data_IF_236969329177
#
_entry.id   IF_236969329177
#
_cell.length_a   1.000
_cell.length_b   1.000
_cell.length_c   1.000
_cell.angle_alpha   90.00
_cell.angle_beta   90.00
_cell.angle_gamma   90.00
#
_symmetry.space_group_name_H-M   'P 1'
#
loop_
_entity.id
_entity.type
_entity.pdbx_description
1 polymer ?
#
# COMPACT_ATOMS: atom_id res chain seq x y z
N UNK A 1 -27.85 1.67 7.70
CA UNK A 1 -28.01 0.44 7.98
C UNK A 1 -27.24 -0.37 7.14
N UNK A 2 -26.37 -0.84 7.73
CA UNK A 2 -25.08 -1.35 7.24
C UNK A 2 -25.59 -2.86 7.10
N UNK A 3 -25.31 -3.21 5.45
CA UNK A 3 -25.38 -4.25 5.18
C UNK A 3 -24.18 -5.58 5.24
N UNK A 4 -24.33 -6.01 6.55
CA UNK A 4 -23.28 -7.37 6.72
C UNK A 4 -23.63 -8.29 5.74
N UNK A 5 -22.54 -8.28 4.42
CA UNK A 5 -23.13 -9.51 3.50
C UNK A 5 -22.35 -10.26 3.77
N UNK A 6 -22.63 -11.52 4.83
CA UNK A 6 -22.14 -12.97 5.74
C UNK A 6 -21.46 -13.62 4.56
N UNK A 7 -20.73 -13.59 3.75
CA UNK A 7 -19.99 -14.82 2.86
C UNK A 7 -20.02 -15.92 3.24
N UNK A 8 -20.53 -16.65 3.28
CA UNK A 8 -20.13 -17.77 3.77
C UNK A 8 -19.52 -19.12 3.08
N UNK A 9 -18.54 -19.02 2.91
CA UNK A 9 -16.95 -19.54 2.75
C UNK A 9 -16.85 -20.86 3.50
N UNK A 10 -17.57 -21.72 3.09
CA UNK A 10 -17.39 -23.54 2.58
C UNK A 10 -15.24 -23.67 3.62
N UNK A 11 -15.73 -24.35 4.26
CA UNK A 11 -14.27 -24.42 5.07
C UNK A 11 -13.42 -25.71 4.35
N UNK A 12 -13.00 -25.10 2.68
CA UNK A 12 -11.60 -26.58 2.61
C UNK A 12 -10.50 -25.45 3.13
N UNK A 13 -9.71 -25.35 3.93
CA UNK A 13 -8.50 -24.81 4.38
C UNK A 13 -8.85 -22.95 4.25
N UNK A 14 -7.57 -22.60 4.84
CA UNK A 14 -7.66 -21.42 4.69
C UNK A 14 -7.14 -20.39 3.78
N UNK A 15 -8.25 -20.49 2.41
CA UNK A 15 -7.90 -19.61 1.25
C UNK A 15 -7.37 -17.87 1.03
N UNK A 16 -8.54 -17.68 1.93
CA UNK A 16 -8.74 -16.28 1.80
C UNK A 16 -8.10 -15.44 3.06
N UNK A 17 -7.26 -14.15 3.05
CA UNK A 17 -7.35 -13.03 3.88
C UNK A 17 -7.38 -12.00 3.72
N UNK A 18 -7.62 -11.11 4.73
CA UNK A 18 -8.02 -9.86 4.81
C UNK A 18 -6.83 -9.70 5.82
N UNK A 19 -5.89 -8.27 5.81
CA UNK A 19 -4.90 -7.52 6.30
C UNK A 19 -5.18 -6.04 6.22
N UNK A 20 -4.28 -5.33 6.84
CA UNK A 20 -3.87 -4.10 7.21
C UNK A 20 -2.24 -4.23 7.39
N UNK A 21 -1.98 -2.72 7.20
CA UNK A 21 -0.65 -2.58 7.31
C UNK A 21 -0.40 -1.29 8.58
N UNK A 22 0.29 -2.09 9.41
CA UNK A 22 0.64 -1.22 11.05
C UNK A 22 1.00 -0.26 10.74
N UNK A 23 2.37 0.22 9.57
CA UNK A 23 3.11 1.24 9.37
C UNK A 23 2.32 2.35 8.40
N UNK A 24 1.29 2.02 7.82
CA UNK A 24 0.55 3.06 6.97
C UNK A 24 -0.32 3.96 8.18
N UNK A 25 -0.40 3.34 9.34
CA UNK A 25 -1.24 4.42 9.92
C UNK A 25 0.18 5.26 10.89
N UNK A 26 1.33 4.76 10.55
CA UNK A 26 2.06 5.77 10.99
C UNK A 26 2.95 6.90 10.16
N UNK A 27 2.07 6.75 8.53
CA UNK A 27 2.84 7.86 7.57
C UNK A 27 1.37 8.38 7.61
N UNK A 28 0.99 9.24 8.36
CA UNK A 28 0.44 10.39 8.66
C UNK A 28 -1.43 9.72 8.25
N UNK A 29 -1.56 8.88 9.02
CA UNK A 29 -2.99 7.80 9.52
C UNK A 29 -3.29 7.43 8.08
N UNK A 30 -2.76 6.57 7.28
CA UNK A 30 -3.14 6.66 5.57
C UNK A 30 -3.71 5.32 6.65
N UNK A 31 -5.17 5.14 5.43
CA UNK A 31 -5.83 3.73 6.25
C UNK A 31 -5.55 2.97 4.73
N UNK A 32 -5.45 1.51 5.15
CA UNK A 32 -5.02 0.83 3.93
C UNK A 32 -5.91 -0.58 4.42
N UNK A 33 -6.24 -1.35 3.20
CA UNK A 33 -6.52 -2.73 3.47
C UNK A 33 -6.20 -3.83 2.13
N UNK A 34 -5.94 -4.57 2.30
CA UNK A 34 -5.60 -5.77 1.52
C UNK A 34 -5.96 -7.33 1.46
N UNK A 35 -7.11 -7.62 0.07
CA UNK A 35 -7.46 -8.98 0.09
C UNK A 35 -6.65 -9.78 -0.53
N UNK A 36 -6.35 -11.46 0.02
CA UNK A 36 -6.00 -12.48 -0.96
C UNK A 36 -6.24 -13.61 -0.86
N UNK A 37 -6.27 -13.93 -1.91
CA UNK A 37 -7.05 -15.26 -2.11
C UNK A 37 -5.60 -16.57 -2.09
N UNK A 38 -5.68 -17.72 -2.08
CA UNK A 38 -4.30 -18.75 -2.15
C UNK A 38 -5.04 -19.51 -3.33
N UNK A 39 -4.40 -19.43 -4.31
CA UNK A 39 -5.19 -20.19 -5.52
C UNK A 39 -4.21 -21.40 -6.17
N UNK A 40 -3.09 -21.22 -4.78
CA UNK A 40 -2.67 -23.02 -4.65
C UNK A 40 -1.74 -23.07 -3.15
N UNK A 41 -1.23 -24.58 -3.20
CA UNK A 41 -0.56 -24.21 -1.64
C UNK A 41 0.77 -23.41 -1.52
N UNK A 42 1.55 -23.06 -2.76
CA UNK A 42 2.26 -22.15 -3.28
C UNK A 42 1.95 -20.63 -3.70
N UNK A 43 0.80 -20.50 -3.96
CA UNK A 43 0.73 -19.05 -4.49
C UNK A 43 -0.75 -18.43 -4.00
N UNK A 44 -0.41 -17.07 -4.06
CA UNK A 44 -1.88 -16.45 -3.55
C UNK A 44 -1.65 -15.38 -4.28
N UNK A 45 -2.35 -14.48 -4.78
CA UNK A 45 -2.92 -13.65 -5.47
C UNK A 45 -3.61 -12.61 -4.64
N UNK A 46 -3.38 -11.33 -5.04
CA UNK A 46 -4.11 -10.33 -3.81
C UNK A 46 -4.18 -8.98 -4.67
N UNK A 47 -5.30 -7.89 -4.06
CA UNK A 47 -5.46 -6.72 -4.59
C UNK A 47 -5.59 -6.15 -3.03
N UNK A 48 -5.05 -4.61 -3.22
CA UNK A 48 -4.89 -3.86 -2.27
C UNK A 48 -5.41 -2.11 -2.27
N UNK A 49 -5.88 -1.41 -1.09
CA UNK A 49 -5.83 -0.12 -1.48
C UNK A 49 -4.79 0.53 -0.39
N UNK A 50 -4.59 1.69 -0.67
CA UNK A 50 -4.32 3.12 0.15
C UNK A 50 -4.78 4.26 -0.04
N UNK A 51 -5.63 4.90 1.01
CA UNK A 51 -5.78 6.21 1.22
C UNK A 51 -5.39 7.29 2.45
N UNK A 52 -5.17 8.32 1.75
CA UNK A 52 -4.55 9.46 2.60
C UNK A 52 -5.46 10.80 2.48
N UNK A 53 -6.58 10.97 3.05
CA UNK A 53 -7.14 11.89 2.42
C UNK A 53 -6.77 13.40 3.14
N UNK A 54 -5.56 13.32 4.66
CA UNK A 54 -5.72 14.03 5.43
C UNK A 54 -4.67 15.00 5.10
N UNK A 55 -4.90 16.29 5.92
CA UNK A 55 -4.38 17.63 5.87
C UNK A 55 -4.36 18.22 6.87
N UNK A 56 -2.82 19.01 7.33
CA UNK A 56 -2.54 19.02 8.63
C UNK A 56 -1.89 20.79 9.02
N UNK A 57 -2.70 21.40 9.70
CA UNK A 57 -1.87 22.76 9.67
C UNK A 57 0.12 22.74 9.77
N UNK A 58 0.61 22.91 9.08
CA UNK A 58 1.85 23.41 8.39
C UNK A 58 2.56 24.54 9.11
N UNK A 59 3.79 24.96 8.95
CA UNK A 59 4.56 25.95 8.83
C UNK A 59 4.36 27.37 7.45
N UNK A 60 4.07 26.34 6.72
CA UNK A 60 4.04 26.73 5.74
C UNK A 60 2.62 26.78 4.90
N UNK A 61 1.91 26.58 5.40
CA UNK A 61 0.71 26.48 4.63
C UNK A 61 0.27 24.94 5.10
N UNK A 62 -0.86 24.67 4.95
CA UNK A 62 -1.46 23.18 4.72
C UNK A 62 -0.15 21.81 4.77
N UNK A 63 0.00 21.19 5.18
CA UNK A 63 0.58 20.32 5.47
C UNK A 63 0.01 18.58 4.75
N UNK A 64 0.34 18.69 3.65
CA UNK A 64 -0.36 17.61 2.75
C UNK A 64 0.72 16.12 2.71
N UNK A 65 -0.07 15.28 2.84
CA UNK A 65 0.39 13.48 1.99
C UNK A 65 -0.30 12.86 1.17
N UNK A 66 -1.25 13.39 0.72
CA UNK A 66 -2.29 13.03 0.30
C UNK A 66 -2.09 12.30 -0.99
N UNK A 67 -2.73 10.61 -1.13
CA UNK A 67 -2.72 9.58 -1.09
C UNK A 67 -3.59 8.85 -1.68
N UNK A 68 -3.74 8.11 -3.03
CA UNK A 68 -4.56 7.12 -3.48
C UNK A 68 -3.38 6.26 -4.17
N UNK A 69 -3.35 5.04 -3.53
CA UNK A 69 -2.87 3.39 -4.09
C UNK A 69 -3.93 2.85 -4.30
N UNK A 70 -3.61 2.33 -5.29
CA UNK A 70 -4.15 0.72 -5.68
C UNK A 70 -3.61 -0.17 -6.44
N UNK A 71 -3.31 -1.05 -5.71
CA UNK A 71 -2.47 -2.67 -6.06
C UNK A 71 -2.89 -4.03 -6.01
N UNK A 72 -1.96 -4.60 -7.31
CA UNK A 72 -2.71 -6.19 -6.97
C UNK A 72 -1.51 -6.67 -7.68
N UNK A 73 -1.10 -8.18 -6.88
CA UNK A 73 0.18 -8.70 -7.32
C UNK A 73 -0.13 -10.37 -6.75
N UNK A 74 0.90 -11.04 -6.94
CA UNK A 74 0.80 -12.71 -6.65
C UNK A 74 2.08 -12.48 -5.50
N UNK A 75 2.08 -13.63 -4.83
CA UNK A 75 3.47 -13.94 -3.59
C UNK A 75 2.82 -15.62 -3.40
N UNK A 76 4.20 -15.73 -3.98
CA UNK A 76 5.15 -17.19 -3.73
C UNK A 76 5.58 -17.57 -2.03
N UNK A 77 5.12 -19.04 -1.76
CA UNK A 77 5.54 -19.54 -0.40
C UNK A 77 6.29 -20.72 -0.62
N UNK A 78 7.07 -20.69 -0.22
CA UNK A 78 8.21 -22.07 -0.11
C UNK A 78 7.58 -23.18 0.62
N UNK A 79 6.69 -22.80 1.83
CA UNK A 79 6.03 -23.84 2.37
C UNK A 79 4.29 -23.58 1.87
N UNK A 80 3.73 -22.81 2.86
CA UNK A 80 2.10 -23.16 2.20
C UNK A 80 1.71 -21.64 2.34
N UNK A 81 0.57 -21.00 1.72
CA UNK A 81 0.15 -19.88 1.83
C UNK A 81 -0.06 -19.52 3.58
N UNK A 82 0.07 -18.31 3.23
CA UNK A 82 0.52 -17.47 4.71
C UNK A 82 1.19 -18.15 5.99
N UNK A 83 2.02 -18.90 5.44
CA UNK A 83 2.84 -19.15 6.91
C UNK A 83 4.10 -19.24 6.25
N UNK A 84 5.63 -18.37 7.11
CA UNK A 84 7.08 -18.73 6.70
C UNK A 84 7.19 -17.34 5.99
N UNK A 85 8.08 -17.71 5.23
CA UNK A 85 9.09 -16.76 4.37
C UNK A 85 7.63 -16.63 2.70
N UNK A 86 8.08 -15.33 2.28
CA UNK A 86 7.12 -15.53 0.89
C UNK A 86 7.68 -14.55 -0.02
N UNK A 87 8.03 -14.50 -1.09
CA UNK A 87 8.28 -13.09 -2.14
C UNK A 87 7.22 -12.89 -2.83
N UNK A 88 6.88 -11.83 -3.04
CA UNK A 88 6.25 -11.43 -4.33
C UNK A 88 6.00 -10.39 -5.37
N UNK A 89 5.74 -9.96 -6.09
CA UNK A 89 5.79 -9.11 -7.17
C UNK A 89 4.32 -8.38 -6.67
N UNK A 90 3.90 -7.03 -7.24
CA UNK A 90 2.63 -6.55 -7.94
C UNK A 90 3.17 -5.24 -8.44
N UNK A 91 1.94 -4.94 -9.19
CA UNK A 91 1.78 -3.99 -10.27
C UNK A 91 0.90 -2.93 -9.37
N UNK A 92 1.12 -1.43 -9.47
CA UNK A 92 0.54 -0.20 -8.74
C UNK A 92 0.09 0.70 -9.13
N UNK A 93 -0.40 1.62 -8.69
CA UNK A 93 -1.01 2.66 -9.32
C UNK A 93 -1.10 3.76 -7.85
N UNK A 94 -0.76 5.06 -8.42
CA UNK A 94 -0.65 6.01 -6.87
C UNK A 94 -0.84 7.30 -7.79
N UNK A 95 -2.25 7.96 -7.00
CA UNK A 95 -2.29 9.57 -7.76
C UNK A 95 -1.50 10.33 -5.57
N UNK A 96 -1.24 11.55 -5.87
CA UNK A 96 -0.91 11.99 -4.84
C UNK A 96 -0.55 13.20 -5.09
N UNK A 97 -0.66 14.07 -3.81
CA UNK A 97 -0.39 15.49 -3.57
C UNK A 97 0.34 15.54 -2.18
N UNK A 98 1.75 15.98 -2.30
CA UNK A 98 2.70 16.09 -0.84
C UNK A 98 3.39 17.71 -0.88
N UNK A 99 3.43 18.28 -0.36
CA UNK A 99 3.58 19.98 -0.16
C UNK A 99 2.79 19.98 1.39
N UNK A 100 3.68 21.41 1.81
CA UNK A 100 3.66 21.90 3.35
C UNK A 100 4.72 21.29 4.54
N UNK A 101 4.90 20.36 3.88
CA UNK A 101 5.86 19.31 5.17
C UNK A 101 7.13 19.89 5.53
N UNK A 102 7.91 19.89 4.39
CA UNK A 102 9.18 20.66 5.10
C UNK A 102 9.55 21.81 4.23
N UNK A 103 8.95 22.14 2.86
CA UNK A 103 9.06 23.29 2.61
C UNK A 103 7.70 23.43 1.90
N UNK A 104 7.44 24.66 1.16
CA UNK A 104 6.54 25.57 1.05
C UNK A 104 6.12 24.91 -0.39
N UNK A 105 7.02 24.16 -1.74
CA UNK A 105 6.43 23.43 -2.58
C UNK A 105 5.58 22.39 -2.60
N UNK A 106 4.86 22.10 -3.32
CA UNK A 106 4.22 21.33 -3.34
C UNK A 106 3.70 20.46 -5.00
N UNK A 107 3.87 19.02 -4.46
CA UNK A 107 4.16 17.99 -5.68
C UNK A 107 3.23 17.48 -5.61
N UNK A 108 2.36 17.34 -6.61
CA UNK A 108 0.97 16.49 -7.43
C UNK A 108 1.44 15.91 -8.50
N UNK A 109 0.79 14.56 -8.88
CA UNK A 109 1.35 13.68 -9.73
C UNK A 109 0.60 12.34 -9.91
N UNK A 110 0.73 11.55 -10.59
CA UNK A 110 0.57 10.22 -10.86
C UNK A 110 1.76 9.49 -11.08
N UNK A 111 1.50 8.06 -10.65
CA UNK A 111 2.81 7.31 -10.69
C UNK A 111 2.10 6.06 -10.66
N UNK A 112 2.82 4.91 -11.65
CA UNK A 112 2.67 3.70 -11.98
C UNK A 112 3.68 2.73 -12.26
N UNK A 113 3.40 1.37 -12.13
CA UNK A 113 4.76 0.61 -11.63
C UNK A 113 4.38 -0.80 -10.96
N UNK A 114 5.98 -1.39 -11.37
CA UNK A 114 5.74 -2.57 -10.81
C UNK A 114 6.70 -2.66 -9.54
N UNK A 115 6.52 -3.68 -8.08
CA UNK A 115 7.08 -3.57 -7.00
C UNK A 115 7.14 -5.12 -6.70
N UNK A 116 8.67 -5.30 -6.21
CA UNK A 116 8.99 -6.67 -5.45
C UNK A 116 9.51 -6.52 -4.43
N UNK A 117 8.61 -7.31 -3.84
CA UNK A 117 8.88 -7.75 -2.45
C UNK A 117 9.27 -8.87 -1.43
N UNK A 118 9.87 -9.26 -0.54
CA UNK A 118 10.03 -10.29 0.68
C UNK A 118 9.92 -10.24 1.58
N UNK A 119 9.59 -11.23 2.48
CA UNK A 119 8.64 -11.19 4.10
C UNK A 119 8.63 -12.63 4.55
N UNK A 120 7.89 -12.03 6.00
CA UNK A 120 7.65 -13.89 6.86
C UNK A 120 6.43 -13.21 7.26
N UNK A 121 6.02 -14.32 7.24
CA UNK A 121 4.51 -14.23 7.92
C UNK A 121 4.25 -15.23 9.18
N UNK A 122 4.78 -14.84 10.45
CA UNK A 122 4.80 -15.38 11.84
C UNK A 122 3.26 -15.71 12.06
N UNK A 123 2.80 -16.69 12.32
CA UNK A 123 1.56 -17.36 13.08
C UNK A 123 1.26 -16.93 14.32
N UNK A 124 0.29 -16.12 15.36
CA UNK A 124 0.10 -15.52 15.93
C UNK A 124 -0.69 -16.53 16.49
N UNK A 125 -1.84 -16.69 16.03
CA UNK A 125 -3.00 -17.49 16.09
C UNK A 125 -3.67 -18.38 15.05
N UNK A 126 -4.42 -19.34 14.98
CA UNK A 126 -4.87 -20.15 14.23
C UNK A 126 -5.39 -19.70 13.14
N UNK A 127 -5.98 -18.01 13.01
CA UNK A 127 -6.67 -17.28 12.16
C UNK A 127 -6.08 -15.77 12.11
N UNK A 128 -5.31 -15.75 12.73
CA UNK A 128 -4.44 -14.28 12.94
C UNK A 128 -2.74 -14.68 12.58
N UNK A 129 -2.42 -14.20 11.74
CA UNK A 129 -0.64 -13.88 11.48
C UNK A 129 -0.33 -12.49 11.27
N UNK A 130 0.65 -12.18 11.76
CA UNK A 130 1.60 -11.45 11.64
C UNK A 130 2.50 -11.19 10.20
N UNK A 131 2.50 -10.22 9.79
CA UNK A 131 3.32 -10.74 8.29
C UNK A 131 4.17 -9.28 8.19
N UNK A 132 5.75 -9.58 8.07
CA UNK A 132 6.67 -8.66 7.96
C UNK A 132 7.39 -8.74 6.92
N UNK A 133 7.49 -7.68 5.87
CA UNK A 133 8.32 -7.43 4.45
C UNK A 133 8.56 -6.39 4.18
N UNK A 134 9.70 -6.08 3.71
CA UNK A 134 10.11 -5.41 2.77
C UNK A 134 10.28 -5.35 1.40
N UNK A 135 10.40 -3.96 0.77
CA UNK A 135 10.38 -4.22 -0.82
C UNK A 135 10.81 -2.84 -1.66
N UNK A 136 10.71 -2.78 -2.66
CA UNK A 136 11.23 -2.14 -3.99
C UNK A 136 10.02 -1.70 -4.34
N UNK A 137 9.54 -0.50 -5.55
CA UNK A 137 8.36 -0.17 -6.55
C UNK A 137 9.38 0.70 -7.19
N UNK A 138 8.96 0.43 -8.29
CA UNK A 138 9.48 1.89 -9.40
C UNK A 138 8.82 1.83 -11.05
N UNK A 139 8.44 2.82 -11.45
CA UNK A 139 8.26 2.83 -12.39
C UNK A 139 8.23 4.21 -12.97
N UNK A 140 7.54 4.69 -13.74
CA UNK A 140 7.15 6.15 -14.06
C UNK A 140 6.52 7.30 -13.61
N UNK A 141 6.68 8.19 -13.15
CA UNK A 141 5.85 9.40 -12.30
C UNK A 141 5.60 10.90 -13.35
N UNK A 142 4.33 11.19 -13.85
CA UNK A 142 4.24 12.38 -14.15
C UNK A 142 3.87 13.28 -12.64
N UNK A 143 4.53 14.67 -12.75
CA UNK A 143 4.29 15.85 -11.72
C UNK A 143 4.26 16.94 -12.01
N UNK A 144 3.60 17.16 -11.41
CA UNK A 144 3.16 19.05 -11.45
C UNK A 144 3.94 20.04 -9.95
N UNK A 145 4.92 20.65 -10.22
CA UNK A 145 5.34 21.23 -8.86
C UNK A 145 5.07 22.51 -8.91
N UNK A 146 4.25 22.77 -7.85
CA UNK A 146 4.08 24.55 -7.25
C UNK A 146 4.67 25.00 -6.39
N UNK A 147 4.93 26.37 -6.80
CA UNK A 147 5.49 27.30 -5.72
C UNK A 147 5.35 26.85 -4.24
N UNK A 148 3.56 26.95 -4.08
CA UNK A 148 2.92 27.04 -2.99
C UNK A 148 1.91 26.20 -2.68
N UNK A 149 1.60 25.87 -1.47
CA UNK A 149 0.18 25.07 -1.46
C UNK A 149 -1.14 25.66 -1.83
N UNK A 150 -1.11 26.66 -1.89
CA UNK A 150 -2.23 27.71 -2.28
C UNK A 150 -1.81 28.31 -3.33
N UNK A 151 -1.07 28.80 -3.94
CA UNK A 151 -0.71 29.75 -4.77
C UNK A 151 -1.13 29.25 -6.61
N UNK A 152 -1.18 27.87 -7.11
CA UNK A 152 -1.57 27.52 -8.24
C UNK A 152 -0.66 27.50 -9.14
N UNK A 153 0.54 28.80 -8.85
CA UNK A 153 1.68 28.93 -9.66
C UNK A 153 2.59 27.53 -10.13
N UNK A 154 2.40 26.88 -11.13
CA UNK A 154 3.20 25.48 -11.32
C UNK A 154 4.54 26.11 -11.65
N UNK A 155 5.81 25.86 -11.36
CA UNK A 155 7.20 25.60 -11.43
C UNK A 155 8.03 24.73 -12.35
N UNK A 156 7.66 24.03 -11.97
CA UNK A 156 7.99 22.31 -12.93
C UNK A 156 6.98 21.46 -13.17
N UNK A 157 6.68 21.10 -14.65
CA UNK A 157 6.41 19.85 -14.56
C UNK A 157 7.30 18.85 -15.35
N UNK A 158 6.82 17.31 -15.29
CA UNK A 158 7.57 16.86 -16.07
C UNK A 158 7.27 15.14 -15.85
N UNK A 159 8.00 14.37 -16.15
CA UNK A 159 7.73 12.68 -16.22
C UNK A 159 8.92 12.55 -15.92
N UNK A 160 9.49 11.56 -15.17
CA UNK A 160 10.40 10.77 -14.40
C UNK A 160 10.87 9.28 -13.95
N UNK A 161 11.71 8.40 -14.48
CA UNK A 161 11.53 7.44 -13.60
C UNK A 161 11.71 7.16 -12.30
N UNK A 162 11.31 6.00 -11.77
CA UNK A 162 12.20 6.00 -10.23
C UNK A 162 12.09 4.52 -9.38
N UNK A 163 12.61 4.57 -8.52
CA UNK A 163 12.97 3.45 -7.62
C UNK A 163 13.04 3.94 -6.11
N UNK A 164 11.82 3.32 -5.65
CA UNK A 164 12.03 3.25 -4.12
C UNK A 164 11.63 2.41 -3.35
N UNK A 165 12.58 2.62 -2.15
CA UNK A 165 12.29 1.26 -0.84
C UNK A 165 11.05 1.93 -0.22
N UNK A 166 9.76 1.32 -0.68
CA UNK A 166 8.60 2.25 -0.09
C UNK A 166 7.46 0.77 0.68
N UNK A 167 8.05 -0.51 0.37
CA UNK A 167 7.35 -0.96 1.22
C UNK A 167 7.70 -1.81 1.83
N UNK A 168 7.60 -1.24 2.98
CA UNK A 168 7.66 -1.38 4.79
C UNK A 168 6.78 -1.98 5.13
N UNK A 169 6.17 -3.75 5.54
CA UNK A 169 5.32 -4.08 5.39
C UNK A 169 5.39 -4.99 6.85
N UNK A 170 4.24 -4.13 8.00
CA UNK A 170 4.11 -4.91 9.62
C UNK A 170 2.79 -5.08 9.39
N UNK A 171 2.46 -6.20 8.64
CA UNK A 171 0.40 -6.53 8.26
C UNK A 171 0.17 -7.34 9.28
N UNK A 172 -1.19 -6.73 9.89
CA UNK A 172 -2.01 -8.06 10.61
C UNK A 172 -2.80 -8.33 10.13
N UNK A 173 -2.84 -9.38 9.67
CA UNK A 173 -3.34 -10.47 8.59
C UNK A 173 -4.79 -11.44 9.28
N UNK A 174 -5.31 -11.32 9.14
CA UNK A 174 -7.08 -12.33 9.25
C UNK A 174 -7.18 -13.82 8.17
N UNK A 175 -6.83 -15.04 8.58
CA UNK A 175 -6.99 -15.72 7.50
C UNK A 175 -8.50 -16.71 7.49
N UNK A 176 -8.97 -17.08 6.51
CA UNK A 176 -9.69 -17.65 6.57
C UNK A 176 -10.08 -18.97 5.84
#
# INVERSE_FOLDING_TARGET
MILLLAVQVSLHGQNASVSTNIVGYADFLTLNAEASYGVSRHWSVGAGFMYNPWEFKGEWGPARNERRTVYAGARWWPWNVYSGWWIGAKAQWEEYSRGGIRAPETEEGDAWGAGASAGYSLMLHRNVNLDFGLGLWGGWKRYTVYRCPTCGRTEEQGSKAFVLPSDVQLSLMFTF
#
